data_IF_938209521043
#
_entry.id   IF_938209521043
#
_cell.length_a   1.000
_cell.length_b   1.000
_cell.length_c   1.000
_cell.angle_alpha   90.00
_cell.angle_beta   90.00
_cell.angle_gamma   90.00
#
_symmetry.space_group_name_H-M   'P 1'
#
loop_
_entity.id
_entity.type
_entity.pdbx_description
1 polymer ?
#
# COMPACT_ATOMS: atom_id res chain seq x y z
N UNK A 1 -28.10 64.90 -59.34
CA UNK A 1 -27.44 63.57 -58.85
C UNK A 1 -27.82 63.27 -57.57
N UNK A 2 -27.76 61.76 -56.91
CA UNK A 2 -28.61 61.39 -55.91
C UNK A 2 -27.93 60.81 -54.56
N UNK A 3 -27.21 61.65 -53.68
CA UNK A 3 -26.13 60.93 -53.03
C UNK A 3 -27.31 59.60 -51.82
N UNK A 4 -26.58 58.72 -52.27
CA UNK A 4 -27.53 57.14 -51.21
C UNK A 4 -26.63 57.34 -49.73
N UNK A 5 -27.53 57.43 -48.59
CA UNK A 5 -27.04 57.19 -47.34
C UNK A 5 -27.06 56.21 -46.99
N UNK A 6 -25.89 55.46 -46.49
CA UNK A 6 -25.41 53.83 -45.78
C UNK A 6 -25.84 54.37 -44.68
N UNK A 7 -26.78 52.98 -43.67
CA UNK A 7 -26.95 52.85 -42.56
C UNK A 7 -26.29 52.19 -42.01
N UNK A 8 -25.08 52.38 -41.27
CA UNK A 8 -24.89 50.92 -40.77
C UNK A 8 -24.96 50.77 -39.28
N UNK A 9 -25.76 49.59 -38.91
CA UNK A 9 -26.45 49.12 -38.01
C UNK A 9 -25.53 48.19 -37.09
N UNK A 10 -25.01 48.91 -35.83
CA UNK A 10 -24.13 48.02 -35.20
C UNK A 10 -24.83 47.56 -34.39
N UNK A 11 -24.74 45.93 -34.79
CA UNK A 11 -25.45 44.62 -33.80
C UNK A 11 -24.02 44.26 -32.32
N UNK A 12 -24.82 45.30 -30.91
CA UNK A 12 -23.98 44.97 -30.29
C UNK A 12 -24.40 43.50 -29.90
N UNK A 13 -23.19 42.43 -29.66
CA UNK A 13 -23.36 41.30 -29.09
C UNK A 13 -23.17 41.66 -27.36
N UNK A 14 -24.16 41.20 -26.73
CA UNK A 14 -23.67 41.09 -25.11
C UNK A 14 -23.15 39.80 -24.89
N UNK A 15 -21.72 39.76 -24.79
CA UNK A 15 -21.11 38.23 -24.26
C UNK A 15 -21.75 38.60 -22.98
N UNK A 16 -22.42 37.72 -22.42
CA UNK A 16 -22.35 37.30 -21.08
C UNK A 16 -21.33 36.35 -20.38
N UNK A 17 -19.86 36.94 -20.05
CA UNK A 17 -19.08 36.25 -19.47
C UNK A 17 -19.54 34.82 -17.78
N UNK A 18 -20.01 34.08 -18.06
CA UNK A 18 -20.58 33.01 -17.09
C UNK A 18 -18.63 32.86 -16.35
N UNK A 19 -18.30 33.14 -15.49
CA UNK A 19 -17.67 33.03 -14.59
C UNK A 19 -18.25 31.61 -14.09
N UNK A 20 -17.94 30.20 -14.35
CA UNK A 20 -18.14 29.77 -13.93
C UNK A 20 -17.23 29.46 -12.72
N UNK A 21 -17.30 29.66 -11.61
CA UNK A 21 -16.77 29.18 -10.59
C UNK A 21 -16.77 27.63 -10.14
N UNK A 22 -15.80 26.82 -10.82
CA UNK A 22 -15.29 25.67 -10.05
C UNK A 22 -15.87 25.51 -8.53
N UNK A 23 -16.44 25.57 -7.77
CA UNK A 23 -16.42 24.75 -6.00
C UNK A 23 -15.71 24.09 -6.05
N UNK A 24 -14.22 24.52 -5.68
CA UNK A 24 -13.16 23.30 -5.39
C UNK A 24 -13.59 23.08 -3.41
N UNK A 25 -14.29 22.90 -3.38
CA UNK A 25 -14.41 22.30 -1.75
C UNK A 25 -13.72 21.25 -1.99
N UNK A 26 -12.43 21.79 -2.19
CA UNK A 26 -11.06 20.21 -1.70
C UNK A 26 -11.39 21.08 0.19
N UNK A 27 -12.05 19.61 0.59
CA UNK A 27 -11.97 19.61 2.00
C UNK A 27 -10.85 19.13 2.07
N UNK A 28 -10.19 19.95 2.95
CA UNK A 28 -8.62 20.27 3.47
C UNK A 28 -8.65 18.71 3.93
N UNK A 29 -7.68 17.55 3.35
CA UNK A 29 -7.52 16.46 4.08
C UNK A 29 -6.59 16.84 5.14
N UNK A 30 -7.59 16.06 6.42
CA UNK A 30 -7.26 16.28 7.58
C UNK A 30 -5.70 16.07 7.61
N UNK A 31 -5.32 16.59 8.68
CA UNK A 31 -3.80 16.40 9.27
C UNK A 31 -3.50 14.66 9.43
N UNK A 32 -2.41 14.13 8.79
CA UNK A 32 -2.16 12.98 9.85
C UNK A 32 -2.24 13.29 10.90
N UNK A 33 -2.80 12.30 11.30
CA UNK A 33 -2.81 12.79 13.22
C UNK A 33 -1.55 11.77 13.91
N UNK A 34 -1.11 13.38 15.15
CA UNK A 34 0.10 12.92 15.67
C UNK A 34 -0.35 11.91 16.66
N UNK A 35 0.89 10.93 16.66
CA UNK A 35 0.38 10.04 17.29
C UNK A 35 0.66 9.97 18.88
N UNK A 36 -0.52 9.95 19.84
CA UNK A 36 -0.60 9.96 20.98
C UNK A 36 -0.90 8.68 21.09
N UNK A 37 -0.07 7.89 21.15
CA UNK A 37 -0.13 6.09 21.72
C UNK A 37 0.01 5.94 23.44
N UNK A 38 -0.72 5.57 24.15
CA UNK A 38 -0.48 5.21 25.87
C UNK A 38 0.97 4.51 25.46
N UNK A 39 1.60 4.70 26.91
CA UNK A 39 2.77 3.83 27.12
C UNK A 39 2.92 2.35 27.25
N UNK A 40 3.59 1.21 26.47
CA UNK A 40 3.49 0.43 26.34
C UNK A 40 3.74 -0.16 27.41
N UNK A 41 2.74 -1.34 28.19
CA UNK A 41 3.37 -2.09 28.95
C UNK A 41 4.73 -3.18 28.88
N UNK A 42 5.41 -3.32 29.64
CA UNK A 42 6.46 -3.88 29.83
C UNK A 42 5.75 -5.21 30.67
N UNK A 43 6.71 -6.43 30.35
CA UNK A 43 6.74 -7.86 31.11
C UNK A 43 7.22 -9.15 30.00
N UNK A 44 7.42 -9.98 30.93
CA UNK A 44 8.40 -11.10 29.77
C UNK A 44 7.25 -11.77 28.47
N UNK A 45 8.20 -11.99 27.69
CA UNK A 45 7.44 -12.83 26.26
C UNK A 45 6.84 -13.94 26.98
N UNK A 46 5.29 -13.75 26.26
CA UNK A 46 4.31 -15.11 26.73
C UNK A 46 5.09 -16.27 26.48
N UNK A 47 4.43 -16.94 27.06
CA UNK A 47 5.52 -18.73 27.14
C UNK A 47 4.63 -19.25 25.51
N UNK A 48 3.70 -19.36 25.52
CA UNK A 48 3.24 -19.79 23.96
C UNK A 48 3.87 -19.01 23.02
N UNK A 49 4.53 -17.34 23.07
CA UNK A 49 5.33 -17.73 21.73
C UNK A 49 6.65 -17.60 21.80
N UNK A 50 7.42 -18.31 23.36
CA UNK A 50 8.77 -18.53 23.19
C UNK A 50 9.35 -19.96 22.68
N UNK A 51 7.87 -20.98 21.91
CA UNK A 51 8.45 -22.13 21.50
C UNK A 51 7.82 -21.72 20.23
N UNK A 52 7.62 -20.38 19.57
CA UNK A 52 7.22 -20.16 18.53
C UNK A 52 8.73 -19.36 17.93
N UNK A 53 8.97 -18.32 18.66
CA UNK A 53 10.08 -17.43 17.87
C UNK A 53 11.20 -17.74 17.19
N UNK A 54 11.81 -19.40 17.05
CA UNK A 54 12.55 -19.67 16.37
C UNK A 54 12.17 -20.21 14.83
N UNK A 55 10.24 -19.96 14.83
CA UNK A 55 9.73 -20.46 13.69
C UNK A 55 9.15 -19.48 13.03
N UNK A 56 9.39 -17.97 13.69
CA UNK A 56 8.80 -17.17 13.23
C UNK A 56 8.73 -16.17 11.80
N UNK A 57 9.73 -17.10 11.10
CA UNK A 57 10.46 -16.56 9.67
C UNK A 57 8.99 -17.36 9.14
N UNK A 58 8.07 -18.72 8.98
CA UNK A 58 7.48 -19.39 8.98
C UNK A 58 6.12 -19.31 8.43
N UNK A 59 6.23 -18.16 9.56
CA UNK A 59 4.81 -17.95 9.68
C UNK A 59 4.21 -16.75 8.39
N UNK A 60 4.00 -17.07 7.24
CA UNK A 60 4.38 -16.79 5.92
C UNK A 60 2.71 -16.88 5.34
N UNK A 61 2.11 -15.45 4.56
CA UNK A 61 1.13 -15.79 3.73
C UNK A 61 0.71 -16.85 2.66
N UNK A 62 -0.08 -17.72 2.82
CA UNK A 62 0.28 -18.41 1.69
C UNK A 62 0.64 -18.29 0.22
N UNK A 63 0.50 -17.34 -0.25
CA UNK A 63 0.87 -17.15 -1.47
C UNK A 63 2.54 -17.60 -1.50
N UNK A 64 3.57 -17.58 -0.80
CA UNK A 64 4.38 -18.17 -0.96
C UNK A 64 4.44 -19.53 -1.41
N UNK A 65 3.58 -20.26 0.17
CA UNK A 65 3.74 -21.87 -0.69
C UNK A 65 3.32 -22.33 -1.89
N UNK A 66 1.88 -21.08 -2.06
CA UNK A 66 1.33 -21.58 -3.30
C UNK A 66 2.60 -21.05 -4.75
N UNK A 67 3.51 -20.61 -4.89
CA UNK A 67 4.38 -19.86 -5.49
C UNK A 67 3.71 -18.44 -6.19
N UNK A 68 2.48 -17.82 -5.71
CA UNK A 68 1.73 -17.06 -6.21
C UNK A 68 2.17 -15.47 -6.03
N UNK A 69 3.46 -15.36 -4.91
CA UNK A 69 4.22 -14.43 -4.67
C UNK A 69 5.18 -14.83 -5.53
N UNK A 70 5.70 -13.69 -6.84
CA UNK A 70 6.22 -13.81 -7.78
C UNK A 70 7.63 -13.60 -7.52
N UNK A 71 8.48 -14.32 -7.64
CA UNK A 71 10.14 -14.66 -7.07
C UNK A 71 10.84 -13.34 -8.28
N UNK A 72 11.76 -12.60 -7.91
CA UNK A 72 12.52 -11.39 -8.85
C UNK A 72 13.00 -12.01 -9.80
N UNK A 73 13.47 -13.02 -10.25
CA UNK A 73 13.62 -13.73 -11.56
C UNK A 73 12.75 -14.76 -12.28
N UNK A 74 11.56 -13.66 -12.09
CA UNK A 74 10.12 -14.45 -13.27
C UNK A 74 9.45 -12.66 -13.24
N UNK A 75 8.77 -13.26 -14.40
CA UNK A 75 7.98 -11.94 -15.13
C UNK A 75 6.12 -12.38 -15.02
N UNK A 76 5.99 -13.30 -14.52
CA UNK A 76 4.23 -13.93 -14.48
C UNK A 76 4.06 -13.90 -13.76
N UNK A 77 2.45 -13.79 -13.05
CA UNK A 77 1.87 -14.49 -11.77
C UNK A 77 0.95 -15.52 -12.70
N UNK A 78 1.03 -16.95 -11.94
CA UNK A 78 0.76 -17.81 -12.28
C UNK A 78 -1.07 -17.47 -12.04
N UNK A 79 -1.71 -17.89 -13.26
CA UNK A 79 -3.03 -18.52 -13.41
C UNK A 79 -3.80 -19.25 -12.47
N UNK A 80 -3.47 -19.40 -11.75
CA UNK A 80 -3.70 -20.61 -10.45
C UNK A 80 -3.98 -19.35 -9.31
N UNK A 81 -3.31 -18.50 -9.43
CA UNK A 81 -3.09 -17.65 -8.20
C UNK A 81 -4.83 -16.45 -7.45
N UNK A 82 -5.81 -17.32 -7.76
CA UNK A 82 -7.25 -17.20 -7.06
C UNK A 82 -7.25 -17.29 -6.32
N UNK A 83 -7.98 -16.97 -4.97
CA UNK A 83 -8.27 -17.35 -4.00
C UNK A 83 -9.66 -17.22 -3.29
N UNK A 84 -10.13 -16.74 -2.38
CA UNK A 84 -11.70 -16.47 -2.21
C UNK A 84 -12.27 -17.63 -2.25
N UNK A 85 -13.70 -17.31 -2.52
CA UNK A 85 -14.55 -17.77 -3.85
C UNK A 85 -14.57 -17.62 -5.01
N UNK A 86 -13.56 -18.46 -5.66
CA UNK A 86 -12.85 -18.59 -7.37
C UNK A 86 -14.31 -18.23 -8.10
N UNK A 87 -15.78 -19.12 -7.87
CA UNK A 87 -16.66 -18.91 -9.07
C UNK A 87 -17.50 -17.69 -9.04
N UNK A 88 -16.78 -16.63 -8.21
CA UNK A 88 -17.83 -15.03 -8.24
C UNK A 88 -16.92 -14.54 -8.95
N UNK A 89 -18.46 -13.51 -9.88
CA UNK A 89 -18.25 -12.75 -10.48
C UNK A 89 -17.55 -11.11 -9.69
N UNK A 90 -17.81 -11.14 -8.65
CA UNK A 90 -16.93 -9.96 -7.69
C UNK A 90 -15.29 -10.15 -7.75
N UNK A 91 -14.57 -9.81 -8.14
CA UNK A 91 -13.09 -9.41 -8.01
C UNK A 91 -12.53 -8.64 -7.21
N UNK A 92 -11.31 -9.27 -6.40
CA UNK A 92 -11.11 -8.22 -5.59
C UNK A 92 -9.36 -8.19 -5.78
N UNK A 93 -8.26 -7.14 -6.07
CA UNK A 93 -6.82 -7.45 -6.24
C UNK A 93 -6.37 -7.26 -5.21
N UNK A 94 -5.15 -7.60 -4.76
CA UNK A 94 -4.03 -7.27 -3.62
C UNK A 94 -2.92 -6.92 -4.82
N UNK A 95 -2.46 -6.05 -4.64
CA UNK A 95 -1.82 -5.38 -5.43
C UNK A 95 -0.13 -4.76 -5.04
N UNK A 96 0.97 -5.19 -5.23
CA UNK A 96 2.31 -4.64 -4.38
C UNK A 96 3.32 -5.37 -4.57
N UNK A 97 4.28 -5.22 -3.57
CA UNK A 97 5.79 -6.24 -3.29
C UNK A 97 4.89 -7.24 -2.14
N UNK A 98 5.94 -7.93 -1.51
CA UNK A 98 6.42 -8.30 -0.15
C UNK A 98 5.75 -7.96 1.13
N UNK A 99 5.58 -6.79 1.36
CA UNK A 99 4.77 -5.90 2.24
C UNK A 99 3.39 -5.63 1.70
N UNK A 100 2.90 -5.38 0.55
CA UNK A 100 1.56 -5.65 0.03
C UNK A 100 1.14 -7.18 0.67
N UNK A 101 1.99 -7.95 0.08
CA UNK A 101 1.43 -9.74 0.72
C UNK A 101 1.23 -9.79 2.24
N UNK A 102 2.15 -9.14 3.36
CA UNK A 102 1.63 -9.03 4.43
C UNK A 102 0.05 -9.27 4.61
N UNK A 103 -0.67 -8.05 4.03
CA UNK A 103 -2.15 -8.28 3.90
C UNK A 103 -3.00 -9.11 3.90
N UNK A 104 -2.42 -10.12 2.79
CA UNK A 104 -3.06 -10.86 1.89
C UNK A 104 -3.83 -12.00 3.29
N UNK A 105 -3.42 -12.74 4.29
CA UNK A 105 -4.44 -13.35 5.14
C UNK A 105 -5.31 -12.34 5.58
N UNK A 106 -5.40 -11.02 6.17
CA UNK A 106 -6.77 -10.17 6.08
C UNK A 106 -7.76 -9.99 5.20
N UNK A 107 -7.01 -9.99 3.56
CA UNK A 107 -7.63 -9.74 2.51
C UNK A 107 -8.15 -10.67 2.09
N UNK A 108 -7.81 -12.01 2.32
CA UNK A 108 -8.61 -13.30 1.98
C UNK A 108 -9.43 -13.67 2.89
N UNK A 109 -9.47 -13.35 3.85
CA UNK A 109 -10.53 -13.77 5.00
C UNK A 109 -11.64 -12.98 4.80
N UNK A 110 -11.29 -11.44 4.37
CA UNK A 110 -12.59 -10.79 4.21
C UNK A 110 -12.83 -11.04 2.40
N UNK A 111 -12.22 -11.76 1.61
CA UNK A 111 -12.70 -12.28 0.29
C UNK A 111 -14.07 -13.79 0.81
N UNK A 112 -13.41 -14.25 1.47
CA UNK A 112 -14.49 -15.61 2.04
C UNK A 112 -15.68 -15.15 2.87
N UNK A 113 -15.64 -14.10 3.81
CA UNK A 113 -16.76 -13.55 4.25
C UNK A 113 -17.20 -12.91 3.04
N UNK A 114 -17.24 -11.83 2.31
CA UNK A 114 -17.94 -11.76 1.34
C UNK A 114 -18.41 -12.31 0.22
N UNK A 115 -17.82 -13.52 -0.30
CA UNK A 115 -18.12 -14.81 -1.14
C UNK A 115 -17.37 -13.91 -2.22
N UNK A 116 -16.30 -13.20 -2.34
CA UNK A 116 -15.50 -12.55 -3.74
C UNK A 116 -14.57 -13.40 -4.00
N UNK A 117 -13.97 -13.21 -5.29
CA UNK A 117 -12.60 -13.94 -5.60
C UNK A 117 -11.77 -12.61 -5.43
N UNK A 118 -10.32 -13.66 -4.93
CA UNK A 118 -8.89 -12.68 -4.71
C UNK A 118 -8.35 -13.10 -5.35
N UNK A 119 -7.40 -11.86 -6.37
CA UNK A 119 -6.13 -12.35 -7.12
C UNK A 119 -5.30 -11.86 -6.28
N UNK A 120 -4.42 -12.69 -6.01
CA UNK A 120 -3.05 -11.94 -5.90
C UNK A 120 -1.75 -11.51 -6.71
N UNK A 121 -1.83 -10.12 -6.88
CA UNK A 121 -0.60 -9.64 -7.52
C UNK A 121 0.20 -9.22 -7.20
N UNK A 122 1.55 -10.04 -7.07
CA UNK A 122 2.51 -9.75 -5.63
C UNK A 122 3.82 -10.22 -6.15
N UNK A 123 4.77 -9.79 -5.82
CA UNK A 123 6.20 -9.85 -6.58
C UNK A 123 7.36 -9.43 -5.33
N UNK A 124 8.18 -10.19 -5.29
CA UNK A 124 9.40 -9.83 -3.82
C UNK A 124 9.83 -8.52 -4.52
N UNK A 125 10.15 -7.61 -3.95
CA UNK A 125 10.62 -6.87 -3.99
C UNK A 125 10.34 -5.75 -5.41
N UNK A 126 9.32 -6.01 -5.61
CA UNK A 126 8.91 -5.34 -6.75
C UNK A 126 8.01 -3.81 -6.32
N UNK A 127 8.15 -2.75 -5.74
CA UNK A 127 7.22 -1.87 -5.41
C UNK A 127 6.18 -1.54 -6.77
N UNK A 128 4.76 -0.89 -6.22
CA UNK A 128 3.76 -0.96 -7.14
C UNK A 128 3.90 0.77 -7.56
N UNK A 129 4.87 1.46 -7.35
CA UNK A 129 5.23 2.54 -8.58
C UNK A 129 5.66 2.00 -9.66
N UNK A 130 5.20 2.93 -10.76
CA UNK A 130 6.07 2.61 -12.06
C UNK A 130 7.53 3.02 -12.26
N UNK A 131 8.10 2.66 -11.83
CA UNK A 131 9.65 3.42 -11.49
C UNK A 131 10.25 2.15 -11.56
N UNK A 132 11.80 2.45 -12.39
CA UNK A 132 13.09 1.74 -12.47
C UNK A 132 13.04 1.17 -10.58
N UNK A 133 12.85 -0.63 -10.69
CA UNK A 133 13.53 -0.71 -9.59
C UNK A 133 14.72 -1.47 -9.50
N UNK A 134 15.61 -0.74 -8.22
CA UNK A 134 17.08 -0.91 -7.91
C UNK A 134 16.68 -1.66 -7.21
N UNK A 135 18.08 -2.79 -7.35
CA UNK A 135 18.01 -3.74 -6.15
C UNK A 135 19.41 -3.30 -5.24
N UNK A 136 19.78 -2.55 -4.00
CA UNK A 136 21.09 -1.93 -3.62
C UNK A 136 22.06 -3.54 -2.99
N UNK A 137 21.26 -4.44 -2.85
CA UNK A 137 21.88 -5.73 -2.06
C UNK A 137 22.87 -6.26 -3.45
N UNK A 138 21.88 -6.59 -4.32
CA UNK A 138 22.44 -7.05 -5.72
C UNK A 138 23.45 -5.72 -6.88
N UNK A 139 23.05 -4.69 -6.59
CA UNK A 139 23.90 -3.40 -7.10
C UNK A 139 23.30 -3.89 -8.60
N UNK A 140 22.03 -4.03 -8.62
CA UNK A 140 21.50 -4.25 -9.87
C UNK A 140 20.25 -4.16 -10.49
N UNK A 141 19.66 -3.22 -11.59
CA UNK A 141 18.57 -2.87 -11.91
C UNK A 141 17.74 -4.54 -12.32
N UNK A 142 16.39 -3.99 -11.67
CA UNK A 142 15.55 -5.39 -11.47
C UNK A 142 14.39 -5.37 -12.69
N UNK A 143 14.67 -5.53 -13.89
CA UNK A 143 14.07 -4.86 -14.74
C UNK A 143 12.68 -6.55 -15.01
N UNK A 144 13.19 -7.54 -14.46
CA UNK A 144 11.66 -8.29 -14.38
C UNK A 144 11.06 -7.88 -13.67
N UNK A 145 11.39 -7.18 -12.48
CA UNK A 145 10.48 -5.94 -11.75
C UNK A 145 9.10 -5.35 -12.93
N UNK A 146 9.86 -4.40 -13.89
CA UNK A 146 9.32 -3.53 -14.56
C UNK A 146 8.11 -4.16 -15.84
N UNK A 147 8.91 -5.59 -16.21
CA UNK A 147 8.28 -6.42 -16.93
C UNK A 147 6.85 -7.03 -16.16
N UNK A 148 6.84 -7.58 -15.05
CA UNK A 148 6.34 -8.33 -14.05
C UNK A 148 4.96 -6.74 -13.96
N UNK A 149 5.43 -5.82 -13.38
CA UNK A 149 4.33 -4.49 -12.81
C UNK A 149 3.63 -4.17 -14.08
N UNK A 150 3.99 -4.50 -15.71
CA UNK A 150 2.95 -4.01 -16.67
C UNK A 150 2.46 -4.63 -16.79
N UNK A 151 2.31 -6.18 -16.79
CA UNK A 151 1.67 -7.71 -16.83
C UNK A 151 0.44 -7.02 -15.95
N UNK A 152 0.70 -7.35 -14.48
CA UNK A 152 -0.32 -7.09 -13.57
C UNK A 152 -1.14 -5.88 -13.78
N UNK A 153 -0.56 -5.01 -14.19
CA UNK A 153 -1.54 -4.05 -14.49
C UNK A 153 -2.42 -3.98 -15.62
N UNK A 154 -2.00 -4.70 -16.69
CA UNK A 154 -2.61 -5.66 -17.59
C UNK A 154 -3.89 -6.16 -17.08
N UNK A 155 -3.57 -7.29 -16.27
CA UNK A 155 -4.36 -8.02 -15.77
C UNK A 155 -5.30 -7.34 -15.17
N UNK A 156 -5.12 -6.52 -14.31
CA UNK A 156 -6.02 -5.63 -13.58
C UNK A 156 -7.00 -4.64 -14.96
N UNK A 157 -6.65 -4.18 -15.55
CA UNK A 157 -7.26 -3.44 -16.51
C UNK A 157 -8.32 -4.81 -17.13
N UNK A 158 -7.77 -6.01 -17.58
CA UNK A 158 -8.59 -7.27 -18.09
C UNK A 158 -9.87 -7.40 -16.65
N UNK A 159 -9.49 -7.51 -15.86
CA UNK A 159 -10.30 -8.12 -14.91
C UNK A 159 -11.59 -7.18 -14.38
N UNK A 160 -11.20 -5.64 -14.74
CA UNK A 160 -12.25 -4.45 -13.62
C UNK A 160 -12.50 -5.14 -12.34
N UNK A 161 -11.79 -5.62 -11.26
CA UNK A 161 -12.07 -5.66 -9.97
C UNK A 161 -12.74 -5.00 -9.41
N UNK A 162 -13.58 -5.31 -8.86
CA UNK A 162 -14.75 -4.53 -7.46
C UNK A 162 -13.48 -3.86 -6.94
N UNK A 163 -12.77 -4.30 -6.28
CA UNK A 163 -11.93 -3.77 -5.47
C UNK A 163 -10.44 -3.90 -5.72
N UNK A 164 -9.37 -2.92 -5.68
CA UNK A 164 -7.61 -3.41 -5.76
C UNK A 164 -7.18 -2.41 -4.99
N UNK A 165 -6.49 -2.91 -3.65
CA UNK A 165 -5.97 -2.95 -2.84
C UNK A 165 -4.47 -2.61 -3.15
N UNK A 166 -3.88 -1.46 -3.05
CA UNK A 166 -2.34 -1.50 -3.51
C UNK A 166 -1.67 -1.11 -2.28
N UNK A 167 -0.30 -1.59 -2.43
CA UNK A 167 0.28 -1.10 -1.01
C UNK A 167 1.78 -1.69 -1.55
N UNK A 168 2.93 -1.54 -0.21
CA UNK A 168 3.85 -1.87 -0.72
C UNK A 168 5.32 -0.99 0.29
N UNK A 169 6.34 -1.60 0.27
CA UNK A 169 7.06 -1.10 1.29
C UNK A 169 7.77 0.42 0.66
N UNK A 170 7.79 1.38 1.92
CA UNK A 170 8.65 2.63 1.90
C UNK A 170 9.80 2.67 1.48
N UNK A 171 10.73 1.22 1.83
CA UNK A 171 12.38 1.08 1.80
C UNK A 171 12.76 0.89 0.00
N UNK A 172 11.71 1.83 -0.73
CA UNK A 172 12.16 1.70 -1.92
C UNK A 172 14.05 2.09 -2.58
N UNK A 173 14.46 1.58 -3.68
CA UNK A 173 15.12 2.35 -4.36
C UNK A 173 15.12 2.64 -5.85
N UNK A 174 15.56 3.65 -6.73
CA UNK A 174 15.53 3.70 -7.86
C UNK A 174 16.67 4.65 -8.27
N UNK A 175 16.33 4.28 -9.80
CA UNK A 175 17.48 5.44 -10.56
C UNK A 175 16.73 5.74 -11.64
N UNK A 176 17.77 6.95 -12.20
CA UNK A 176 17.39 8.00 -13.42
C UNK A 176 17.72 6.88 -14.95
N UNK A 177 17.07 7.70 -15.92
CA UNK A 177 17.61 6.94 -17.40
C UNK A 177 19.03 6.94 -17.74
N UNK A 178 19.95 7.95 -17.00
CA UNK A 178 21.47 7.80 -17.05
C UNK A 178 21.92 6.50 -15.95
N UNK A 179 21.07 6.08 -15.56
CA UNK A 179 21.77 4.67 -14.70
C UNK A 179 22.52 5.32 -13.50
N UNK A 180 21.88 6.37 -12.91
CA UNK A 180 22.11 7.12 -11.34
C UNK A 180 21.28 6.53 -10.41
N UNK A 181 21.79 6.16 -9.28
CA UNK A 181 20.71 5.27 -8.19
C UNK A 181 20.35 7.12 -7.52
N UNK A 182 19.22 7.40 -7.48
CA UNK A 182 17.84 8.44 -6.97
C UNK A 182 18.35 8.48 -5.27
N UNK A 183 18.39 9.58 -5.04
CA UNK A 183 18.38 9.60 -3.52
C UNK A 183 17.45 11.30 -2.98
N UNK A 184 17.52 11.41 -1.57
CA UNK A 184 16.45 12.27 -1.60
C UNK A 184 15.46 13.21 -2.04
N UNK A 185 15.33 13.95 -2.05
CA UNK A 185 14.11 15.32 -3.30
C UNK A 185 13.77 14.34 -4.41
N UNK A 186 14.70 13.87 -5.41
CA UNK A 186 14.96 13.31 -7.06
C UNK A 186 14.39 11.64 -7.13
N UNK A 187 14.52 11.27 -5.84
CA UNK A 187 14.05 10.12 -5.37
C UNK A 187 12.52 9.60 -5.11
N UNK A 188 12.18 10.88 -4.03
CA UNK A 188 10.77 10.79 -3.77
C UNK A 188 10.10 11.35 -5.05
N UNK A 189 10.35 12.52 -6.23
CA UNK A 189 9.79 13.13 -6.96
C UNK A 189 8.98 12.02 -7.95
N UNK A 190 10.20 10.98 -8.47
CA UNK A 190 10.11 9.86 -8.99
C UNK A 190 9.58 8.55 -8.60
N UNK A 191 9.19 8.89 -7.34
CA UNK A 191 8.40 7.88 -6.87
C UNK A 191 7.02 8.36 -6.66
N UNK A 192 6.76 9.89 -6.70
CA UNK A 192 5.18 10.24 -6.74
C UNK A 192 4.76 10.09 -7.76
N UNK A 193 5.69 10.53 -9.21
CA UNK A 193 4.98 10.45 -10.56
C UNK A 193 4.71 9.08 -10.71
N UNK A 194 5.93 7.79 -10.41
CA UNK A 194 5.29 6.11 -10.76
C UNK A 194 4.41 6.08 -9.96
N UNK A 195 4.01 6.30 -8.72
CA UNK A 195 3.04 5.76 -7.94
C UNK A 195 1.75 6.53 -8.78
N UNK A 196 1.84 7.58 -8.93
CA UNK A 196 0.29 8.61 -9.66
C UNK A 196 0.20 7.70 -10.53
N UNK A 197 0.87 6.96 -11.80
CA UNK A 197 0.60 6.88 -12.63
C UNK A 197 0.12 5.21 -12.59
N UNK A 198 0.50 4.03 -11.38
CA UNK A 198 0.25 3.21 -11.15
C UNK A 198 -1.16 3.19 -10.54
N UNK A 199 -1.33 4.62 -9.75
CA UNK A 199 -3.01 4.51 -9.12
C UNK A 199 -4.29 4.78 -10.19
N UNK A 200 -3.48 5.83 -10.99
CA UNK A 200 -4.32 6.11 -12.03
C UNK A 200 -5.03 5.12 -13.10
N UNK A 201 -3.94 4.20 -13.30
CA UNK A 201 -3.93 3.13 -14.19
C UNK A 201 -4.78 2.26 -13.72
N UNK A 202 -5.03 1.87 -12.52
CA UNK A 202 -5.35 1.08 -11.75
C UNK A 202 -6.85 1.52 -10.82
N UNK A 203 -6.82 2.77 -10.80
CA UNK A 203 -8.49 3.44 -10.85
C UNK A 203 -9.43 3.86 -11.86
N UNK A 204 -8.73 3.53 -13.13
CA UNK A 204 -9.31 3.35 -14.38
C UNK A 204 -10.06 2.49 -14.44
N UNK A 205 -9.36 1.42 -14.08
CA UNK A 205 -9.63 -0.19 -14.18
C UNK A 205 -10.39 -1.11 -13.18
N UNK A 206 -10.17 -0.18 -12.00
CA UNK A 206 -11.16 -1.06 -10.50
C UNK A 206 -12.16 -0.01 -10.14
N UNK A 207 -13.13 -0.85 -9.80
CA UNK A 207 -14.64 0.22 -9.67
C UNK A 207 -14.58 0.92 -8.23
N UNK A 208 -13.90 0.65 -7.12
CA UNK A 208 -12.61 0.94 -6.36
C UNK A 208 -11.48 0.98 -6.21
N UNK A 209 -10.28 1.62 -5.58
CA UNK A 209 -9.19 1.32 -5.35
C UNK A 209 -8.45 2.16 -4.27
N UNK A 210 -7.78 1.09 -3.49
CA UNK A 210 -6.89 2.00 -2.11
C UNK A 210 -5.85 1.39 -2.13
N UNK A 211 -4.93 2.96 -1.52
CA UNK A 211 -3.50 2.73 -1.37
C UNK A 211 -3.50 2.65 0.03
N UNK A 212 -3.12 1.73 0.59
CA UNK A 212 -2.78 1.88 1.71
C UNK A 212 -1.58 1.48 2.28
N UNK A 213 -0.68 2.60 3.30
CA UNK A 213 0.46 2.48 3.76
C UNK A 213 0.97 1.53 4.15
N UNK A 214 2.51 1.50 3.97
CA UNK A 214 3.46 0.24 4.65
C UNK A 214 2.80 0.47 6.12
N UNK A 215 3.54 -0.84 6.60
CA UNK A 215 3.45 -1.35 7.84
C UNK A 215 4.93 -0.70 8.71
N UNK A 216 4.22 -0.43 9.80
CA UNK A 216 5.25 0.09 11.17
C UNK A 216 6.38 -1.06 10.74
N UNK A 217 7.71 -0.55 10.80
CA UNK A 217 8.84 -1.41 10.89
C UNK A 217 9.95 -1.30 11.83
N UNK A 218 11.08 -1.87 12.21
CA UNK A 218 12.24 -1.66 13.05
C UNK A 218 13.12 -2.08 11.55
N UNK A 219 14.70 -1.74 12.06
CA UNK A 219 15.96 -2.28 11.59
C UNK A 219 16.25 -3.81 11.88
N UNK A 220 16.15 -3.91 12.72
CA UNK A 220 16.31 -5.41 13.32
C UNK A 220 14.88 -6.65 13.62
N UNK A 221 15.48 -7.42 13.35
CA UNK A 221 14.41 -8.91 13.66
C UNK A 221 14.08 -8.82 14.76
N UNK A 222 12.38 -8.60 14.85
CA UNK A 222 11.97 -9.05 16.33
C UNK A 222 11.49 -10.21 16.73
N UNK A 223 11.76 -11.09 15.98
CA UNK A 223 11.58 -12.74 17.06
C UNK A 223 13.20 -12.51 17.41
N UNK A 224 14.12 -12.20 16.46
CA UNK A 224 16.13 -12.47 17.40
C UNK A 224 15.60 -11.67 18.28
N UNK A 225 15.60 -10.40 18.52
CA UNK A 225 15.84 -9.84 19.62
C UNK A 225 14.59 -10.32 21.22
N UNK A 226 13.61 -10.82 20.69
CA UNK A 226 12.91 -11.53 21.33
C UNK A 226 13.28 -13.04 22.35
N UNK A 227 14.02 -13.47 21.42
CA UNK A 227 14.66 -14.97 21.76
C UNK A 227 15.86 -14.32 22.84
N UNK A 228 16.17 -12.96 22.59
CA UNK A 228 17.81 -12.48 23.33
C UNK A 228 17.19 -12.02 24.54
N UNK A 229 15.54 -11.28 24.84
CA UNK A 229 14.97 -10.51 26.33
C UNK A 229 13.69 -11.48 26.09
N UNK A 230 13.82 -12.41 26.87
CA UNK A 230 12.64 -13.43 27.06
C UNK A 230 11.79 -12.72 28.52
N UNK A 231 12.61 -12.23 29.37
CA UNK A 231 11.60 -11.68 30.43
C UNK A 231 11.18 -9.96 30.62
N UNK A 232 11.28 -9.31 28.81
CA UNK A 232 11.32 -8.06 29.04
C UNK A 232 11.31 -7.89 27.33
N UNK A 233 9.94 -7.94 26.67
CA UNK A 233 9.54 -7.82 25.27
C UNK A 233 9.72 -6.21 24.74
N UNK A 234 9.83 -5.14 26.39
CA UNK A 234 9.71 -3.70 25.49
C UNK A 234 10.91 -3.40 25.30
N UNK A 235 12.48 -4.38 25.64
CA UNK A 235 13.45 -3.94 24.86
C UNK A 235 13.58 -4.01 23.11
N UNK A 236 12.95 -4.80 22.91
CA UNK A 236 12.67 -5.20 21.34
C UNK A 236 11.37 -4.28 21.02
N UNK A 237 10.25 -3.38 21.54
CA UNK A 237 9.90 -2.39 20.79
C UNK A 237 10.49 -1.09 20.14
N UNK A 238 9.76 -0.32 19.50
CA UNK A 238 10.54 0.19 18.39
C UNK A 238 9.98 1.74 18.75
N UNK A 239 10.74 3.26 19.33
CA UNK A 239 9.52 3.90 19.05
C UNK A 239 9.07 4.82 18.38
N UNK A 240 7.91 4.92 18.01
CA UNK A 240 6.73 5.56 16.94
C UNK A 240 7.49 6.12 16.07
N UNK A 241 8.38 6.99 16.56
CA UNK A 241 9.00 7.98 15.16
C UNK A 241 10.24 8.17 14.76
N UNK A 242 10.86 6.16 15.06
CA UNK A 242 11.64 5.17 14.07
C UNK A 242 10.40 4.52 13.08
N UNK A 243 9.64 3.92 13.91
CA UNK A 243 9.06 3.10 13.60
C UNK A 243 7.99 3.14 12.38
N UNK A 244 7.63 4.97 12.24
CA UNK A 244 6.73 5.35 11.24
C UNK A 244 7.38 6.78 11.06
N UNK A 245 7.10 7.25 9.65
CA UNK A 245 7.48 8.28 8.96
C UNK A 245 6.36 9.40 8.49
N UNK A 246 6.01 9.99 9.85
CA UNK A 246 4.84 10.82 9.40
C UNK A 246 5.10 11.77 8.02
N UNK A 247 6.28 12.26 8.21
CA UNK A 247 6.13 12.87 6.75
C UNK A 247 5.98 12.03 5.62
N UNK A 248 6.42 10.97 5.48
CA UNK A 248 6.12 9.83 4.54
C UNK A 248 5.04 9.32 4.65
N UNK A 249 4.08 9.68 5.46
CA UNK A 249 2.44 9.77 5.86
C UNK A 249 1.73 10.44 4.71
N UNK A 250 2.53 11.87 5.24
CA UNK A 250 1.82 12.98 4.56
C UNK A 250 2.28 12.79 3.42
N UNK A 251 3.03 12.58 2.71
CA UNK A 251 3.46 12.51 0.90
C UNK A 251 2.35 11.42 0.32
N UNK A 252 2.02 10.39 0.68
CA UNK A 252 1.27 9.04 0.72
C UNK A 252 -0.31 9.36 0.12
N UNK A 253 -0.85 10.27 1.39
CA UNK A 253 -1.83 11.13 1.89
C UNK A 253 -2.24 12.14 0.36
N UNK A 254 -1.10 13.13 0.22
CA UNK A 254 -1.47 13.74 -0.58
C UNK A 254 -1.46 13.26 -2.19
N UNK A 255 -0.39 12.43 -2.10
CA UNK A 255 -0.30 11.72 -3.54
C UNK A 255 -1.85 11.19 -3.52
N UNK A 256 -2.60 10.05 -2.59
CA UNK A 256 -3.47 9.57 -2.79
C UNK A 256 -4.59 10.46 -3.40
N UNK A 257 -5.05 11.91 -2.69
CA UNK A 257 -6.08 12.77 -2.68
C UNK A 257 -5.66 13.25 -4.09
N UNK A 258 -4.30 13.43 -4.31
CA UNK A 258 -4.09 14.47 -6.00
C UNK A 258 -4.73 13.61 -7.04
N UNK A 259 -4.86 12.19 -7.08
CA UNK A 259 -5.24 11.23 -7.52
C UNK A 259 -6.33 10.41 -7.30
N UNK A 260 -7.21 11.27 -6.67
CA UNK A 260 -8.58 11.02 -6.17
C UNK A 260 -8.49 9.32 -5.98
N UNK A 261 -7.86 8.80 -5.16
CA UNK A 261 -7.62 7.27 -4.34
C UNK A 261 -7.94 7.42 -2.64
N UNK A 262 -8.68 6.44 -2.59
CA UNK A 262 -8.86 6.14 -0.76
C UNK A 262 -7.51 6.02 -0.67
N UNK A 263 -7.32 6.71 0.71
CA UNK A 263 -5.99 6.09 1.39
C UNK A 263 -6.09 5.60 3.03
N UNK A 264 -5.40 4.64 2.86
CA UNK A 264 -5.69 3.87 4.04
C UNK A 264 -4.37 4.11 4.85
N UNK A 265 -4.25 4.69 6.26
CA UNK A 265 -2.94 4.10 6.73
C UNK A 265 -3.77 3.03 7.88
N UNK A 266 -2.93 1.73 7.91
CA UNK A 266 -2.96 1.10 9.04
C UNK A 266 -1.95 1.42 10.42
N UNK A 267 -1.46 2.08 10.52
CA UNK A 267 -0.16 2.24 11.74
C UNK A 267 -1.10 2.18 13.11
N UNK A 268 -2.29 2.71 13.49
CA UNK A 268 -2.90 2.42 14.50
C UNK A 268 -3.64 0.81 15.12
N UNK A 269 -3.88 -0.25 13.83
CA UNK A 269 -3.71 -1.38 14.18
C UNK A 269 -2.68 -2.17 14.26
N UNK A 270 -1.26 -1.74 14.24
CA UNK A 270 -0.48 -2.35 13.96
C UNK A 270 0.79 -2.07 15.21
N UNK A 271 0.46 -0.77 15.44
CA UNK A 271 1.38 -0.29 16.41
C UNK A 271 0.09 1.04 17.17
N UNK A 272 -0.26 0.77 18.57
CA UNK A 272 -0.74 1.11 19.10
C UNK A 272 -0.77 1.32 20.49
N UNK A 273 0.54 1.88 21.15
CA UNK A 273 1.72 1.81 21.55
C UNK A 273 2.61 3.01 21.61
N UNK A 274 3.44 3.60 22.54
CA UNK A 274 4.86 4.05 22.39
C UNK A 274 6.02 3.92 23.51
N UNK A 275 6.40 3.20 22.90
CA UNK A 275 6.95 2.51 21.53
C UNK A 275 6.10 1.59 21.08
N UNK A 276 6.00 1.04 19.73
CA UNK A 276 5.73 0.43 18.81
C UNK A 276 6.03 -1.18 19.45
N UNK A 277 4.61 -2.14 20.18
CA UNK A 277 5.26 -3.42 20.61
C UNK A 277 5.44 -4.32 19.58
N UNK A 278 6.23 -5.21 19.88
CA UNK A 278 6.74 -6.53 18.50
C UNK A 278 5.49 -7.48 19.25
N UNK A 279 4.56 -7.39 19.91
CA UNK A 279 3.46 -8.37 20.27
C UNK A 279 2.44 -7.64 20.76
N UNK A 280 0.95 -8.42 20.01
CA UNK A 280 -0.09 -8.13 20.67
C UNK A 280 -0.71 -9.39 21.70
N UNK A 281 -1.27 -9.20 22.64
CA UNK A 281 -1.42 -9.89 23.44
C UNK A 281 -0.65 -10.91 23.41
N UNK A 282 -1.00 -12.35 22.83
CA UNK A 282 -0.04 -13.76 22.95
C UNK A 282 0.11 -14.08 20.80
N UNK A 283 0.26 -12.87 20.22
CA UNK A 283 0.86 -13.24 19.34
C UNK A 283 1.44 -12.28 18.86
N UNK A 284 3.06 -13.01 18.02
CA UNK A 284 3.66 -12.54 17.18
C UNK A 284 3.69 -11.32 16.04
N UNK A 285 3.82 -10.06 16.29
CA UNK A 285 3.31 -9.17 15.02
C UNK A 285 4.17 -9.30 13.56
N UNK A 286 5.30 -9.43 14.28
CA UNK A 286 6.67 -9.45 12.95
C UNK A 286 7.63 -11.10 12.65
N UNK A 287 7.30 -11.45 11.45
CA UNK A 287 8.14 -12.62 11.27
C UNK A 287 9.42 -12.32 11.06
N UNK A 288 10.07 -10.62 10.64
CA UNK A 288 11.04 -10.55 10.88
C UNK A 288 11.31 -9.13 11.14
N UNK A 289 11.90 -7.94 10.61
CA UNK A 289 12.08 -6.81 10.74
C UNK A 289 10.71 -5.71 10.78
N UNK A 290 9.89 -6.16 9.33
CA UNK A 290 9.13 -5.83 8.94
C UNK A 290 7.84 -5.79 8.48
N UNK A 291 7.75 -7.53 8.03
CA UNK A 291 6.93 -8.29 7.31
C UNK A 291 6.04 -9.05 8.84
N UNK A 292 4.87 -8.24 8.67
CA UNK A 292 3.66 -9.03 9.81
C UNK A 292 3.66 -10.92 9.71
N UNK A 293 3.23 -11.53 10.76
CA UNK A 293 3.04 -12.83 10.41
C UNK A 293 1.57 -12.93 10.30
N UNK A 294 1.89 -13.68 9.55
CA UNK A 294 0.29 -14.54 8.54
C UNK A 294 -1.03 -14.55 9.66
N UNK A 295 -0.49 -15.05 11.04
CA UNK A 295 -1.01 -15.22 12.35
C UNK A 295 -2.03 -13.99 12.73
N UNK A 296 -0.83 -12.84 12.51
CA UNK A 296 -1.28 -11.82 13.05
C UNK A 296 -2.23 -10.77 12.44
N UNK A 297 -1.69 -10.91 10.76
CA UNK A 297 -2.52 -10.58 9.67
C UNK A 297 -3.79 -10.92 9.38
N UNK A 298 -4.12 -12.15 9.82
CA UNK A 298 -5.72 -12.69 10.06
C UNK A 298 -6.33 -11.38 10.83
N UNK A 299 -5.97 -11.27 12.08
CA UNK A 299 -6.60 -10.19 12.92
C UNK A 299 -7.28 -8.79 12.51
N UNK A 300 -6.35 -8.36 10.89
CA UNK A 300 -6.78 -7.14 10.75
C UNK A 300 -7.69 -7.06 9.86
N UNK A 301 -8.75 -8.12 9.24
CA UNK A 301 -9.67 -8.38 8.20
C UNK A 301 -10.81 -6.64 9.40
N UNK A 302 -10.73 -6.87 9.96
CA UNK A 302 -12.07 -6.54 10.96
C UNK A 302 -11.66 -5.04 10.49
N UNK A 303 -10.61 -4.32 11.01
CA UNK A 303 -10.32 -2.91 11.23
C UNK A 303 -10.06 -2.47 9.67
N UNK A 304 -9.47 -3.31 8.86
CA UNK A 304 -9.27 -3.42 7.87
C UNK A 304 -10.85 -2.97 6.94
N UNK A 305 -11.95 -3.91 7.03
CA UNK A 305 -13.06 -3.68 6.49
C UNK A 305 -14.25 -2.15 7.38
N UNK A 306 -13.70 -2.34 8.63
CA UNK A 306 -14.65 -0.94 8.89
C UNK A 306 -14.36 0.04 8.54
N UNK A 307 -13.15 0.54 8.31
CA UNK A 307 -12.47 1.52 7.72
C UNK A 307 -12.80 1.83 6.19
N UNK A 308 -12.55 0.29 5.51
CA UNK A 308 -13.33 0.99 3.92
C UNK A 308 -14.31 1.00 2.97
N UNK A 309 -15.37 0.19 4.34
CA UNK A 309 -16.67 -0.41 3.93
C UNK A 309 -17.58 1.02 3.93
N UNK A 310 -17.54 2.17 4.31
CA UNK A 310 -18.10 3.53 4.09
C UNK A 310 -17.91 3.79 2.69
N UNK A 311 -16.89 3.47 2.12
CA UNK A 311 -16.67 4.30 0.93
C UNK A 311 -16.66 3.49 -0.12
N UNK A 312 -17.12 2.54 -0.27
CA UNK A 312 -17.07 1.79 -1.43
C UNK A 312 -18.61 1.90 -1.99
N UNK A 313 -18.29 2.40 -3.21
CA UNK A 313 -19.49 2.42 -4.07
C UNK A 313 -19.88 1.04 -5.10
#
# INVERSE_FOLDING_TARGET
>A
MMSRLVIVLLGGALFISGTAHADSSMVDPSPVPAYEFPAMTDGPVPDSLRATLGAAATDMPKPYKDRCHVQQNLTTTPSSCFYGNRASKTSIVLFGDSHALSWFPAVEKLAIAKKWRLLSLTMSSCWPANIPAWNPYTNMLMTNCTVWRQKALAQIAKIKPYLTIVSGTRGFATMDESGNVLSGDDRTNAWLAGMADSLNSIKNASKNTIFMSDTPYSTSSFPDCLIESLDSYENCATPVLKAISTDWLTVERDLAASVDVMWVNPTQWICNTDPCSPISGNTLIYRDGGHLTATFALQLEKPLWAEISGQLI
#
